data_IF_434701748935
#
_entry.id   IF_434701748935
#
_cell.length_a   1.000
_cell.length_b   1.000
_cell.length_c   1.000
_cell.angle_alpha   90.00
_cell.angle_beta   90.00
_cell.angle_gamma   90.00
#
_symmetry.space_group_name_H-M   'P 1'
#
loop_
_entity.id
_entity.type
_entity.pdbx_description
1 polymer ?
#
# COMPACT_ATOMS: atom_id res chain seq x y z
N UNK A 1 26.68 0.63 41.29
CA UNK A 1 26.82 0.82 40.59
C UNK A 1 25.33 1.78 40.15
N UNK A 2 25.81 3.06 40.30
CA UNK A 2 24.40 3.78 39.70
C UNK A 2 24.24 4.16 37.68
N UNK A 3 23.86 2.96 37.45
CA UNK A 3 23.62 3.12 36.10
C UNK A 3 23.11 4.08 35.30
N UNK A 4 21.94 5.28 35.78
CA UNK A 4 21.74 6.42 35.66
C UNK A 4 22.36 7.47 36.06
N UNK A 5 23.40 7.34 36.37
CA UNK A 5 24.82 8.21 36.64
C UNK A 5 25.98 8.28 35.32
N UNK A 6 25.67 7.02 34.39
CA UNK A 6 27.03 6.89 33.58
C UNK A 6 26.28 8.16 32.33
N UNK A 7 27.73 8.89 32.32
CA UNK A 7 27.83 9.89 31.00
C UNK A 7 27.40 9.22 29.67
N UNK A 8 27.73 8.05 29.51
CA UNK A 8 27.59 7.51 27.64
C UNK A 8 26.00 7.18 27.53
N UNK A 9 25.51 5.79 28.86
CA UNK A 9 24.08 5.82 28.77
C UNK A 9 22.97 6.92 28.59
N UNK A 10 23.73 7.60 29.69
CA UNK A 10 22.62 8.86 29.34
C UNK A 10 22.43 9.74 27.88
N UNK A 11 23.64 10.38 27.64
CA UNK A 11 23.98 10.53 26.22
C UNK A 11 23.41 9.72 25.37
N UNK A 12 23.47 8.19 25.42
CA UNK A 12 23.02 7.66 24.47
C UNK A 12 21.57 7.57 24.02
N UNK A 13 20.83 7.36 25.46
CA UNK A 13 19.43 7.58 25.55
C UNK A 13 18.76 8.73 25.70
N UNK A 14 19.33 10.14 25.59
CA UNK A 14 18.75 11.23 25.33
C UNK A 14 18.92 11.83 23.63
N UNK A 15 19.73 11.12 23.50
CA UNK A 15 20.29 11.22 21.94
C UNK A 15 18.99 10.78 21.14
N UNK A 16 19.11 9.24 21.46
CA UNK A 16 18.21 8.40 20.90
C UNK A 16 16.46 8.89 21.23
N UNK A 17 15.79 9.14 22.57
CA UNK A 17 14.73 10.09 22.88
C UNK A 17 14.63 10.88 21.47
N UNK A 18 15.33 12.19 21.62
CA UNK A 18 15.20 13.20 20.34
C UNK A 18 15.23 13.35 19.12
N UNK A 19 15.78 12.07 18.68
CA UNK A 19 16.06 12.07 17.28
C UNK A 19 14.65 10.85 16.73
N UNK A 20 14.17 10.17 17.36
CA UNK A 20 12.73 9.32 17.44
C UNK A 20 11.82 10.48 17.72
N UNK A 21 11.51 11.51 18.49
CA UNK A 21 10.62 12.23 18.22
C UNK A 21 10.45 13.35 17.29
N UNK A 22 11.75 13.62 16.44
CA UNK A 22 12.26 14.35 15.47
C UNK A 22 11.68 13.90 14.12
N UNK A 23 12.24 12.62 13.94
CA UNK A 23 12.08 11.28 12.81
C UNK A 23 10.58 10.99 12.99
N UNK A 24 9.58 11.58 13.83
CA UNK A 24 8.20 10.92 14.20
C UNK A 24 7.67 12.08 13.58
N UNK A 25 8.38 13.36 14.00
CA UNK A 25 7.44 14.61 13.12
C UNK A 25 7.73 14.74 11.60
N UNK A 26 9.11 14.47 11.21
CA UNK A 26 9.13 14.46 10.09
C UNK A 26 8.10 13.65 9.51
N UNK A 27 8.23 12.70 10.05
CA UNK A 27 7.54 10.99 9.16
C UNK A 27 5.98 11.61 9.25
N UNK A 28 4.71 12.56 10.17
CA UNK A 28 3.90 13.26 10.44
C UNK A 28 3.81 14.15 9.06
N UNK A 29 4.68 14.90 9.19
CA UNK A 29 4.65 16.11 7.70
C UNK A 29 4.98 15.63 6.59
N UNK A 30 5.33 14.41 6.12
CA UNK A 30 5.38 13.95 5.15
C UNK A 30 4.14 12.54 4.92
N UNK A 31 3.14 13.14 5.97
CA UNK A 31 1.86 12.15 5.82
C UNK A 31 2.28 10.79 5.48
N UNK A 32 3.50 9.52 6.07
CA UNK A 32 3.47 8.63 6.46
C UNK A 32 3.62 7.77 7.67
N UNK A 33 3.21 8.50 8.76
CA UNK A 33 2.65 8.05 10.18
C UNK A 33 1.47 7.04 9.33
N UNK A 34 1.27 5.65 9.77
CA UNK A 34 -0.31 4.67 9.68
C UNK A 34 -1.04 5.76 9.33
N UNK A 35 -1.72 5.41 8.35
CA UNK A 35 -3.03 6.32 8.44
C UNK A 35 -3.98 5.22 8.65
N UNK A 36 -4.75 5.80 9.63
CA UNK A 36 -6.10 4.91 9.93
C UNK A 36 -6.89 4.77 8.86
N UNK A 37 -6.91 4.86 7.73
CA UNK A 37 -7.39 4.07 6.49
C UNK A 37 -6.73 2.55 6.74
N UNK A 38 -8.56 1.48 7.13
CA UNK A 38 -8.44 0.47 7.21
C UNK A 38 -7.83 -0.48 5.67
N UNK A 39 -7.51 -1.73 5.74
CA UNK A 39 -6.61 -2.09 4.82
C UNK A 39 -7.12 -1.92 3.34
N UNK A 40 -5.86 -1.45 2.31
CA UNK A 40 -6.34 -0.98 1.20
C UNK A 40 -6.97 -1.72 0.60
N UNK A 41 -8.72 -1.29 0.37
CA UNK A 41 -9.49 -1.78 -0.22
C UNK A 41 -10.36 -0.76 -1.26
N UNK A 42 -10.31 -1.34 -2.62
CA UNK A 42 -11.71 -0.58 -3.61
C UNK A 42 -12.91 0.08 -3.20
N UNK A 43 -13.00 1.38 -2.83
CA UNK A 43 -14.31 2.10 -2.76
C UNK A 43 -15.60 1.16 -3.76
N UNK A 44 -16.03 0.08 -3.19
CA UNK A 44 -17.01 -0.52 -4.56
C UNK A 44 -18.30 0.43 -4.16
N UNK A 45 -19.21 0.81 -5.25
CA UNK A 45 -20.60 1.12 -5.05
C UNK A 45 -21.51 0.02 -5.33
N UNK A 46 -22.18 -0.12 -4.35
CA UNK A 46 -23.00 -1.37 -4.47
C UNK A 46 -23.99 -1.25 -5.89
N UNK A 47 -24.15 0.02 -5.98
CA UNK A 47 -25.38 0.68 -6.84
C UNK A 47 -24.75 0.62 -8.09
N UNK A 48 -23.58 0.94 -8.40
CA UNK A 48 -22.49 1.24 -9.86
C UNK A 48 -21.30 -0.39 -9.53
N UNK A 49 -21.80 -1.06 -9.70
CA UNK A 49 -20.43 -2.23 -9.22
C UNK A 49 -19.65 -1.61 -10.60
N UNK A 50 -19.37 -1.48 -11.80
CA UNK A 50 -18.88 -1.56 -12.95
C UNK A 50 -18.52 0.22 -12.93
N UNK A 51 -18.90 1.24 -12.13
CA UNK A 51 -17.67 2.65 -12.36
C UNK A 51 -16.48 2.44 -12.19
N UNK A 52 -16.36 3.53 -13.02
CA UNK A 52 -14.91 3.58 -12.97
C UNK A 52 -14.10 3.79 -11.61
N UNK A 53 -13.14 3.42 -11.64
CA UNK A 53 -12.80 3.72 -9.65
C UNK A 53 -11.03 3.95 -10.22
N UNK A 54 -10.60 4.68 -9.23
CA UNK A 54 -8.88 5.37 -9.01
C UNK A 54 -8.46 4.27 -8.78
N UNK A 55 -7.46 3.58 -9.70
CA UNK A 55 -6.35 3.07 -10.14
C UNK A 55 -5.20 3.29 -8.72
N UNK A 56 -4.62 2.44 -8.47
CA UNK A 56 -3.65 2.79 -7.31
C UNK A 56 -2.36 3.36 -8.08
N UNK A 57 -1.96 3.12 -9.50
CA UNK A 57 -0.91 3.39 -10.27
C UNK A 57 -1.73 4.41 -11.65
N UNK A 58 -0.86 5.38 -11.89
CA UNK A 58 -1.40 6.26 -13.16
C UNK A 58 -1.56 4.69 -14.26
N UNK A 59 -3.03 4.90 -15.01
CA UNK A 59 -3.41 4.04 -16.22
C UNK A 59 -2.31 4.48 -17.58
N UNK A 60 -1.74 3.35 -17.92
CA UNK A 60 -1.02 3.46 -19.12
C UNK A 60 -1.80 4.15 -20.67
N UNK A 61 -3.19 3.83 -20.03
CA UNK A 61 -4.23 3.90 -21.33
C UNK A 61 -5.45 4.39 -20.69
N UNK A 62 -6.16 5.09 -21.62
CA UNK A 62 -7.63 5.74 -21.19
C UNK A 62 -8.68 4.55 -21.37
N UNK A 63 -8.31 3.96 -22.40
CA UNK A 63 -10.05 3.29 -23.07
C UNK A 63 -9.09 2.01 -23.60
N UNK A 64 -9.88 1.25 -23.20
CA UNK A 64 -9.39 -0.28 -23.21
C UNK A 64 -10.65 -0.81 -24.43
N UNK A 65 -10.38 -1.72 -25.02
CA UNK A 65 -11.60 -1.77 -26.36
C UNK A 65 -11.17 -3.76 -25.75
N UNK A 66 -12.23 -4.56 -25.26
CA UNK A 66 -12.17 -5.95 -24.83
C UNK A 66 -13.07 -6.67 -26.10
N UNK A 67 -12.12 -6.89 -27.58
CA UNK A 67 -13.04 -8.09 -28.46
C UNK A 67 -12.60 -9.43 -27.91
N UNK A 68 -13.90 -9.73 -27.67
CA UNK A 68 -14.21 -11.22 -27.24
C UNK A 68 -14.84 -12.19 -28.62
N UNK A 69 -14.41 -12.79 -29.21
CA UNK A 69 -14.32 -13.69 -30.14
C UNK A 69 -14.93 -14.70 -29.95
N UNK A 70 -16.43 -14.94 -29.74
CA UNK A 70 -17.04 -15.83 -29.29
C UNK A 70 -17.08 -17.01 -30.24
N UNK A 71 -16.59 -18.41 -29.91
CA UNK A 71 -16.92 -19.71 -30.82
C UNK A 71 -15.57 -20.32 -30.87
N UNK A 72 -14.22 -19.41 -30.72
CA UNK A 72 -12.92 -20.33 -30.70
C UNK A 72 -13.34 -21.32 -29.17
N UNK A 73 -13.06 -22.33 -29.31
CA UNK A 73 -12.45 -23.40 -28.05
C UNK A 73 -11.53 -22.74 -27.24
N UNK A 74 -11.75 -22.29 -26.30
CA UNK A 74 -10.54 -21.68 -25.05
C UNK A 74 -10.19 -23.62 -25.02
N UNK A 75 -8.88 -22.85 -24.03
CA UNK A 75 -8.42 -24.24 -23.16
C UNK A 75 -9.30 -25.22 -22.03
N UNK A 76 -10.19 -23.93 -21.54
CA UNK A 76 -11.25 -24.45 -20.64
C UNK A 76 -12.11 -25.14 -21.71
N UNK A 77 -12.63 -25.02 -22.45
CA UNK A 77 -13.44 -25.63 -23.35
C UNK A 77 -13.11 -27.18 -23.91
N UNK A 78 -11.97 -26.57 -23.97
CA UNK A 78 -10.97 -28.61 -24.56
C UNK A 78 -10.35 -28.73 -23.97
N UNK A 79 -10.04 -28.46 -22.67
CA UNK A 79 -9.92 -29.29 -21.63
C UNK A 79 -8.34 -29.53 -21.70
N UNK A 80 -7.84 -28.62 -23.06
CA UNK A 80 -6.37 -28.99 -23.55
C UNK A 80 -5.20 -28.58 -22.54
N UNK A 81 -4.16 -29.89 -22.02
CA UNK A 81 -3.75 -29.79 -21.00
C UNK A 81 -1.80 -29.15 -21.29
N UNK A 82 -1.69 -27.98 -20.51
CA UNK A 82 -0.54 -27.33 -21.12
C UNK A 82 0.10 -27.89 -20.10
N UNK A 83 1.87 -28.54 -20.66
CA UNK A 83 2.69 -28.56 -19.56
C UNK A 83 3.47 -27.21 -19.27
#
# INVERSE_FOLDING_TARGET
MNSLLNRRNFLTGTTAGLSSIALASLLHDQKLLAASSGPIRPAVDAAHPYAARPPHHEAAAKNVLVIFCSGACSQIDTFDYKP
#
